data_IF_303486272654
#
_entry.id   IF_303486272654
#
_cell.length_a   1.000
_cell.length_b   1.000
_cell.length_c   1.000
_cell.angle_alpha   90.00
_cell.angle_beta   90.00
_cell.angle_gamma   90.00
#
_symmetry.space_group_name_H-M   'P 1'
#
loop_
_entity.id
_entity.type
_entity.pdbx_description
1 polymer ?
#
# COMPACT_ATOMS: atom_id res chain seq x y z
N UNK A 1 -47.77 -25.47 -44.85
CA UNK A 1 -46.84 -24.95 -43.80
C UNK A 1 -45.80 -26.02 -43.62
N UNK A 2 -44.88 -26.41 -43.96
CA UNK A 2 -43.84 -27.35 -43.65
C UNK A 2 -42.95 -25.98 -42.63
N UNK A 3 -43.19 -26.53 -41.20
CA UNK A 3 -42.36 -26.31 -40.18
C UNK A 3 -41.04 -26.38 -40.82
N UNK A 4 -40.45 -25.50 -40.95
CA UNK A 4 -38.56 -25.22 -40.61
C UNK A 4 -38.45 -26.11 -39.16
N UNK A 5 -38.36 -26.96 -38.95
CA UNK A 5 -37.83 -27.49 -37.54
C UNK A 5 -36.53 -28.07 -37.85
N UNK A 6 -35.60 -26.83 -37.44
CA UNK A 6 -34.48 -27.23 -36.99
C UNK A 6 -33.64 -28.05 -36.65
N UNK A 7 -32.77 -28.92 -37.36
CA UNK A 7 -32.71 -30.34 -37.20
C UNK A 7 -31.15 -29.99 -36.30
N UNK A 8 -31.33 -30.71 -35.14
CA UNK A 8 -29.70 -30.24 -33.95
C UNK A 8 -28.64 -31.03 -34.61
N UNK A 9 -28.43 -31.59 -35.99
CA UNK A 9 -27.83 -31.74 -36.49
C UNK A 9 -27.22 -30.18 -37.72
N UNK A 10 -27.89 -29.47 -37.50
CA UNK A 10 -27.07 -28.20 -38.43
C UNK A 10 -26.47 -27.65 -37.60
N UNK A 11 -25.82 -27.75 -36.31
CA UNK A 11 -25.05 -26.83 -35.61
C UNK A 11 -23.36 -27.64 -36.09
N UNK A 12 -22.95 -26.65 -36.40
CA UNK A 12 -21.60 -26.79 -37.01
C UNK A 12 -20.90 -26.87 -35.59
N UNK A 13 -20.80 -28.15 -35.24
CA UNK A 13 -20.21 -28.10 -34.01
C UNK A 13 -18.81 -27.97 -33.86
N UNK A 14 -17.76 -28.44 -34.87
CA UNK A 14 -16.55 -27.88 -35.34
C UNK A 14 -16.10 -26.32 -35.11
N UNK A 15 -17.11 -25.57 -35.62
CA UNK A 15 -17.16 -24.09 -35.38
C UNK A 15 -17.61 -23.80 -34.24
N UNK A 16 -18.29 -24.69 -33.15
CA UNK A 16 -18.26 -24.21 -32.16
C UNK A 16 -17.37 -24.74 -30.97
N UNK A 17 -16.57 -25.54 -31.33
CA UNK A 17 -15.59 -26.11 -30.25
C UNK A 17 -14.23 -24.69 -31.22
N UNK A 18 -14.49 -24.57 -32.05
CA UNK A 18 -13.38 -23.34 -32.58
C UNK A 18 -13.58 -21.95 -31.60
N UNK A 19 -14.74 -21.65 -31.36
CA UNK A 19 -15.18 -20.40 -30.80
C UNK A 19 -15.13 -20.88 -28.95
N UNK A 20 -15.40 -22.03 -28.41
CA UNK A 20 -14.98 -22.33 -27.23
C UNK A 20 -13.54 -22.18 -27.29
N UNK A 21 -12.92 -22.57 -27.82
CA UNK A 21 -11.58 -22.30 -27.62
C UNK A 21 -10.96 -21.46 -27.76
N UNK A 22 -11.38 -20.49 -28.67
CA UNK A 22 -10.96 -18.94 -28.99
C UNK A 22 -11.33 -18.65 -27.14
N UNK A 23 -12.35 -18.74 -26.72
CA UNK A 23 -13.37 -17.81 -25.62
C UNK A 23 -12.49 -18.57 -24.24
N UNK A 24 -11.48 -19.59 -24.24
CA UNK A 24 -10.80 -20.10 -22.79
C UNK A 24 -9.65 -19.60 -23.38
N UNK A 25 -9.10 -19.07 -24.53
CA UNK A 25 -7.97 -18.65 -24.57
C UNK A 25 -7.56 -17.18 -24.43
N UNK A 26 -8.64 -16.22 -24.84
CA UNK A 26 -9.20 -14.93 -24.17
C UNK A 26 -9.22 -14.75 -22.86
N UNK A 27 -10.37 -15.77 -22.00
CA UNK A 27 -10.30 -16.20 -20.75
C UNK A 27 -8.69 -15.67 -19.92
N UNK A 28 -7.99 -16.98 -20.47
CA UNK A 28 -6.87 -17.51 -20.00
C UNK A 28 -5.73 -16.21 -19.75
N UNK A 29 -5.80 -15.26 -20.81
CA UNK A 29 -5.12 -13.93 -21.08
C UNK A 29 -5.69 -12.69 -19.95
N UNK A 30 -6.91 -12.70 -20.45
CA UNK A 30 -7.82 -11.66 -19.41
C UNK A 30 -7.05 -11.87 -17.84
N UNK A 31 -6.94 -13.39 -17.74
CA UNK A 31 -7.14 -13.78 -16.19
C UNK A 31 -5.23 -13.39 -15.82
N UNK A 32 -4.60 -13.79 -16.71
CA UNK A 32 -2.99 -13.62 -16.69
C UNK A 32 -2.59 -11.58 -16.54
N UNK A 33 -3.19 -11.19 -17.06
CA UNK A 33 -3.33 -10.10 -17.57
C UNK A 33 -3.94 -9.15 -15.75
N UNK A 34 -5.14 -9.14 -15.49
CA UNK A 34 -6.07 -9.06 -14.47
C UNK A 34 -5.43 -9.57 -13.09
N UNK A 35 -4.23 -10.89 -12.46
CA UNK A 35 -3.48 -10.99 -11.88
C UNK A 35 -2.11 -10.28 -11.87
N UNK A 36 -1.64 -9.58 -12.62
CA UNK A 36 -0.51 -8.76 -12.56
C UNK A 36 -0.85 -7.42 -12.15
N UNK A 37 -2.63 -6.90 -12.29
CA UNK A 37 -2.21 -6.14 -11.75
C UNK A 37 -2.08 -5.16 -9.97
N UNK A 38 -1.74 -4.44 -9.89
CA UNK A 38 -1.09 -4.13 -8.53
C UNK A 38 -2.62 -3.67 -7.80
N UNK A 39 -3.09 -4.17 -6.61
CA UNK A 39 -3.89 -3.93 -5.80
C UNK A 39 -3.26 -2.72 -4.86
N UNK A 40 -4.19 -1.91 -4.90
CA UNK A 40 -4.12 -0.70 -3.84
C UNK A 40 -4.75 -1.45 -2.33
N UNK A 41 -3.77 -1.47 -0.99
CA UNK A 41 -4.05 -1.83 0.05
C UNK A 41 -3.56 -0.66 1.15
N UNK A 42 -4.20 -0.79 2.19
CA UNK A 42 -3.86 0.11 3.33
C UNK A 42 -4.23 -0.49 4.85
N UNK A 43 -2.99 0.22 5.45
CA UNK A 43 -3.67 0.07 6.63
C UNK A 43 -3.34 1.22 8.11
N UNK A 44 -3.66 1.32 9.11
CA UNK A 44 -3.32 2.87 9.99
C UNK A 44 -3.95 1.80 11.50
N UNK A 45 -3.69 3.02 12.00
CA UNK A 45 -3.54 2.64 13.65
C UNK A 45 -3.21 4.07 13.99
N UNK A 46 -2.96 3.73 15.45
CA UNK A 46 -2.59 5.34 16.37
C UNK A 46 -1.38 4.90 17.38
N UNK A 47 -0.67 5.87 17.52
CA UNK A 47 0.77 5.64 18.02
C UNK A 47 0.63 6.98 19.11
N UNK A 48 1.19 6.47 20.69
CA UNK A 48 0.79 7.61 21.59
C UNK A 48 2.70 7.87 21.61
N UNK A 49 3.29 8.87 21.63
CA UNK A 49 4.27 9.41 21.97
C UNK A 49 4.30 8.96 23.64
N UNK A 50 5.97 8.36 23.45
CA UNK A 50 6.10 8.27 24.66
C UNK A 50 7.79 9.20 25.43
N UNK A 51 8.29 9.84 24.46
CA UNK A 51 9.70 10.31 24.05
C UNK A 51 10.97 9.23 24.23
N UNK A 52 10.27 7.82 23.51
CA UNK A 52 11.00 7.44 22.40
C UNK A 52 11.21 7.31 21.42
N UNK A 53 11.64 6.46 20.30
CA UNK A 53 11.70 6.59 18.75
C UNK A 53 10.14 5.27 18.51
N UNK A 54 9.06 5.88 18.15
CA UNK A 54 8.18 4.72 18.13
C UNK A 54 7.75 4.76 16.81
N UNK A 55 7.51 3.30 15.97
CA UNK A 55 6.95 3.02 15.18
C UNK A 55 5.68 3.64 14.73
N UNK A 56 5.66 4.22 13.74
CA UNK A 56 4.14 4.64 13.04
C UNK A 56 4.09 3.53 12.38
N UNK A 57 4.79 2.85 11.22
CA UNK A 57 4.65 1.86 10.01
C UNK A 57 5.67 1.23 9.96
N UNK A 58 5.85 -0.50 9.77
CA UNK A 58 6.69 -0.84 9.28
C UNK A 58 6.19 -1.80 8.07
N UNK A 59 6.95 -1.91 6.79
CA UNK A 59 6.66 -2.85 6.17
C UNK A 59 8.05 -3.74 5.98
N UNK A 60 7.97 -4.78 6.78
CA UNK A 60 9.35 -5.47 6.76
C UNK A 60 9.33 -6.81 5.57
N UNK A 61 8.71 -7.14 4.88
CA UNK A 61 8.12 -8.33 4.17
C UNK A 61 9.61 -8.40 3.31
N UNK A 62 9.66 -10.10 3.49
CA UNK A 62 11.13 -10.29 2.98
C UNK A 62 10.81 -11.05 1.27
N UNK A 63 9.63 -11.15 1.33
CA UNK A 63 9.35 -12.04 0.45
C UNK A 63 8.37 -11.81 -0.61
N UNK A 64 8.10 -10.17 -1.31
CA UNK A 64 7.27 -9.74 -2.38
C UNK A 64 7.91 -8.17 -2.67
N UNK A 65 7.51 -8.21 -3.70
CA UNK A 65 8.26 -6.26 -4.48
C UNK A 65 6.92 -5.56 -4.31
N UNK A 66 6.57 -5.01 -3.08
CA UNK A 66 5.70 -3.61 -2.68
C UNK A 66 5.83 -2.66 -3.14
N UNK A 67 4.91 -1.58 -3.65
CA UNK A 67 5.14 -0.25 -3.88
C UNK A 67 4.50 0.54 -2.86
N UNK A 68 5.44 0.88 -1.72
CA UNK A 68 4.85 1.51 -0.61
C UNK A 68 3.95 3.14 -1.64
N UNK A 69 3.23 3.62 -1.15
CA UNK A 69 2.48 4.99 -1.73
C UNK A 69 2.64 5.89 -0.65
N UNK A 70 1.91 6.00 0.26
CA UNK A 70 2.31 7.17 1.31
C UNK A 70 1.83 6.50 2.64
N UNK A 71 2.53 7.49 3.68
CA UNK A 71 2.24 7.30 5.06
C UNK A 71 1.63 8.65 5.63
N UNK A 72 0.37 8.74 5.82
CA UNK A 72 -0.07 10.11 6.76
C UNK A 72 -0.60 10.44 7.74
N UNK A 73 0.04 11.19 8.46
CA UNK A 73 -0.72 11.25 10.04
C UNK A 73 -1.03 12.50 10.30
N UNK A 74 -2.22 11.78 11.35
CA UNK A 74 -2.79 13.56 11.91
C UNK A 74 -2.30 13.91 12.92
N UNK A 75 -1.72 15.23 13.24
CA UNK A 75 -1.52 15.95 14.33
C UNK A 75 -2.17 17.37 14.52
N UNK A 76 -3.60 16.82 14.50
CA UNK A 76 -5.10 17.63 15.21
C UNK A 76 -4.35 17.87 16.45
N UNK A 77 -3.70 16.67 17.20
CA UNK A 77 -3.04 16.82 18.56
C UNK A 77 -2.23 16.82 19.08
N UNK A 78 -1.81 17.74 18.21
CA UNK A 78 0.07 18.59 18.47
C UNK A 78 -0.68 19.83 19.00
N UNK A 79 0.23 20.57 19.73
CA UNK A 79 -0.34 21.66 19.95
C UNK A 79 1.54 22.32 20.21
N UNK A 80 1.09 23.75 20.36
CA UNK A 80 2.00 24.46 20.35
C UNK A 80 3.47 24.17 21.38
N UNK A 81 3.07 23.45 22.53
CA UNK A 81 4.04 22.52 23.54
C UNK A 81 5.02 21.80 22.65
N UNK A 82 4.78 21.20 21.70
CA UNK A 82 5.21 19.43 21.59
C UNK A 82 6.12 19.93 20.18
N UNK A 83 7.38 19.05 19.89
CA UNK A 83 8.10 18.86 19.26
C UNK A 83 8.45 17.41 19.08
N UNK A 84 8.13 16.87 17.91
CA UNK A 84 8.45 15.56 17.51
C UNK A 84 9.18 15.56 15.79
N UNK A 85 10.12 14.65 16.01
CA UNK A 85 10.92 14.43 15.01
C UNK A 85 10.33 12.94 14.45
N UNK A 86 9.90 13.14 13.16
CA UNK A 86 9.01 12.04 12.10
C UNK A 86 10.49 11.37 11.22
N UNK A 87 10.43 10.20 10.82
CA UNK A 87 11.79 9.36 10.45
C UNK A 87 11.36 8.88 9.84
N UNK A 88 12.19 8.63 8.31
CA UNK A 88 11.77 7.52 7.34
C UNK A 88 13.04 6.71 6.84
N UNK A 89 12.98 5.61 7.13
CA UNK A 89 14.04 4.33 7.15
C UNK A 89 13.85 3.67 5.70
N UNK A 90 14.80 3.20 5.17
CA UNK A 90 14.69 1.88 4.64
C UNK A 90 15.71 1.29 4.47
N UNK A 91 15.47 -0.67 4.21
CA UNK A 91 16.58 -1.57 3.62
C UNK A 91 16.65 -1.46 2.09
N UNK A 92 17.69 -2.16 1.80
CA UNK A 92 18.36 -2.24 0.26
C UNK A 92 18.57 -3.67 0.14
N UNK A 93 18.95 -4.71 1.25
CA UNK A 93 18.96 -5.93 0.71
C UNK A 93 18.32 -6.75 2.02
N UNK A 94 18.25 -8.09 1.71
CA UNK A 94 17.81 -8.88 2.24
C UNK A 94 18.57 -8.84 3.71
N UNK A 95 17.86 -9.50 4.75
CA UNK A 95 18.92 -9.21 5.95
C UNK A 95 19.36 -7.67 6.80
N UNK A 96 19.51 -7.29 5.69
CA UNK A 96 19.86 -5.95 6.19
C UNK A 96 19.74 -5.09 6.89
N UNK A 97 19.85 -3.79 7.36
CA UNK A 97 20.02 -3.10 8.50
C UNK A 97 18.77 -1.95 7.87
N UNK A 98 17.81 -1.61 8.56
CA UNK A 98 17.11 -0.39 8.12
C UNK A 98 17.77 1.02 8.33
N UNK A 99 17.79 1.59 7.44
CA UNK A 99 18.74 3.17 7.81
C UNK A 99 18.17 4.37 7.35
N UNK A 100 18.72 5.22 7.95
CA UNK A 100 17.94 6.78 8.35
C UNK A 100 17.89 6.81 6.35
N UNK A 101 17.20 7.69 6.10
CA UNK A 101 16.85 8.31 4.89
C UNK A 101 16.42 9.92 5.17
N UNK A 102 15.53 10.21 5.63
CA UNK A 102 14.97 11.60 6.04
C UNK A 102 14.37 11.28 7.19
N UNK A 103 14.50 12.68 8.16
CA UNK A 103 14.20 13.34 9.15
C UNK A 103 13.34 14.54 8.98
N UNK A 104 12.46 14.93 9.31
CA UNK A 104 11.62 16.16 9.47
C UNK A 104 10.90 16.58 10.61
N UNK A 105 11.46 17.68 11.18
CA UNK A 105 11.47 18.00 12.81
C UNK A 105 9.96 18.54 13.05
N UNK A 106 8.99 18.26 13.62
CA UNK A 106 7.69 19.54 13.70
C UNK A 106 7.87 19.96 15.28
N UNK A 107 7.96 21.45 15.30
CA UNK A 107 7.52 22.19 16.83
C UNK A 107 6.84 22.85 16.86
N UNK A 108 6.04 23.19 17.23
CA UNK A 108 4.33 23.77 17.64
C UNK A 108 3.38 22.97 16.45
N UNK A 109 2.44 23.90 17.06
CA UNK A 109 1.44 23.62 15.81
C UNK A 109 1.80 23.72 14.27
N UNK A 110 1.73 22.64 13.61
CA UNK A 110 1.56 22.45 12.15
C UNK A 110 0.58 23.48 11.58
N UNK A 111 1.21 24.11 10.20
CA UNK A 111 0.30 25.03 9.17
C UNK A 111 -1.09 24.01 9.40
N UNK A 112 -0.45 22.54 8.48
CA UNK A 112 -1.40 22.11 7.95
C UNK A 112 -1.31 20.40 9.09
N UNK A 113 -2.73 20.22 9.56
CA UNK A 113 -2.16 19.02 10.83
C UNK A 113 -1.99 17.65 9.79
N UNK A 114 -2.51 17.19 8.77
CA UNK A 114 -2.28 16.10 8.29
C UNK A 114 -1.62 16.32 7.29
N UNK A 115 -0.09 15.27 7.91
CA UNK A 115 1.43 15.34 7.14
C UNK A 115 1.20 14.26 6.17
N UNK A 116 1.66 14.45 5.15
CA UNK A 116 1.81 13.63 3.80
C UNK A 116 3.14 12.87 4.13
N UNK A 117 3.60 11.88 3.91
CA UNK A 117 5.16 11.61 3.20
C UNK A 117 5.20 10.63 2.27
N UNK A 118 5.24 11.06 1.10
CA UNK A 118 5.69 10.21 -0.19
C UNK A 118 6.93 9.37 0.02
N UNK A 119 6.27 7.97 -0.23
CA UNK A 119 7.41 6.74 -0.05
C UNK A 119 8.40 6.18 -1.26
N UNK A 120 8.95 6.25 -1.34
CA UNK A 120 10.22 5.25 -2.25
C UNK A 120 10.02 3.98 -2.53
N UNK A 121 9.64 3.51 -3.71
CA UNK A 121 9.60 2.21 -3.99
C UNK A 121 10.51 1.27 -3.48
N UNK A 122 10.23 0.44 -2.50
CA UNK A 122 11.47 -0.60 -1.87
C UNK A 122 11.08 -1.86 -1.76
N UNK A 123 12.34 -3.18 -2.33
CA UNK A 123 11.82 -4.34 -2.18
C UNK A 123 12.00 -4.75 -0.86
N UNK A 124 12.89 -4.79 0.41
CA UNK A 124 13.14 -4.79 1.29
C UNK A 124 12.83 -4.70 2.99
N UNK A 125 12.20 -3.43 2.61
CA UNK A 125 11.30 -2.98 3.81
C UNK A 125 11.84 -1.51 4.09
N UNK A 126 10.71 -1.13 4.44
CA UNK A 126 10.26 0.58 5.09
C UNK A 126 9.82 0.81 6.74
N UNK A 127 10.26 1.74 7.39
CA UNK A 127 9.85 2.07 8.33
C UNK A 127 9.65 3.38 8.90
N UNK A 128 8.11 4.29 9.13
CA UNK A 128 8.42 5.29 9.72
C UNK A 128 8.42 5.18 11.39
N UNK A 129 8.79 6.23 11.58
CA UNK A 129 9.09 6.43 12.79
C UNK A 129 8.61 7.98 13.70
N UNK A 130 8.35 8.62 14.81
CA UNK A 130 7.70 9.17 15.37
C UNK A 130 8.45 9.37 16.70
N UNK A 131 9.07 10.07 17.12
CA UNK A 131 9.93 10.75 18.49
C UNK A 131 9.32 11.87 18.98
N UNK A 132 8.77 12.03 20.67
CA UNK A 132 8.67 13.07 21.08
C UNK A 132 10.18 13.72 21.78
N UNK A 133 10.60 14.81 21.33
CA UNK A 133 11.94 15.49 22.03
C UNK A 133 11.47 16.60 23.19
N UNK A 134 9.96 17.06 22.86
CA UNK A 134 9.58 17.96 23.54
C UNK A 134 8.53 18.04 24.02
N UNK A 135 7.39 18.06 25.13
CA UNK A 135 6.47 18.80 25.10
C UNK A 135 5.01 17.32 26.02
N UNK A 136 3.92 17.37 25.68
CA UNK A 136 3.26 16.14 26.52
C UNK A 136 3.16 15.07 25.42
N UNK A 137 3.21 14.17 26.25
CA UNK A 137 2.46 12.60 25.65
C UNK A 137 1.32 13.22 24.38
N UNK A 138 0.74 12.68 22.99
CA UNK A 138 0.33 12.92 22.10
C UNK A 138 0.16 11.67 21.50
N UNK A 139 -1.33 11.01 21.53
CA UNK A 139 -2.06 10.28 20.43
C UNK A 139 -1.68 10.79 18.53
N UNK A 140 -1.51 9.86 17.99
CA UNK A 140 -1.55 10.58 16.65
C UNK A 140 -1.82 9.26 15.98
N UNK A 141 -2.70 9.40 15.07
CA UNK A 141 -3.56 8.28 13.89
C UNK A 141 -2.57 8.66 12.96
N UNK A 142 -2.70 7.26 12.54
CA UNK A 142 -2.22 7.35 10.98
C UNK A 142 -2.52 6.31 9.81
N UNK A 143 -2.23 6.62 8.83
CA UNK A 143 -2.88 5.92 7.70
C UNK A 143 -1.65 5.65 6.50
N UNK A 144 -2.01 4.10 6.01
CA UNK A 144 -0.35 3.91 5.36
C UNK A 144 -1.27 3.13 3.66
N UNK A 145 -0.74 3.25 2.54
CA UNK A 145 -0.95 2.73 1.64
C UNK A 145 -0.08 2.44 0.79
N UNK A 146 -0.02 1.04 0.54
CA UNK A 146 1.20 0.36 -0.50
C UNK A 146 0.45 -0.70 -1.63
N UNK A 147 0.94 -0.73 -2.71
CA UNK A 147 0.34 -1.87 -3.76
C UNK A 147 1.51 -2.94 -3.74
N UNK A 148 0.40 -4.52 -3.63
CA UNK A 148 0.86 -5.66 -3.84
C UNK A 148 0.35 -6.47 -4.97
#
# INVERSE_FOLDING_TARGET
MSGNVHNPADINTLALEASVQDLQDDVTDIKATTDGLPVLSETGGTVTTDGTEQNVYINNTPLGVFRPVCVKIDFTNHTAGETVIVREYYRIKVAGNIILQDAVTYAGVPANPLISIDLDPNRFGIKITIEKTAGANRAYDWEAFYEI
#
